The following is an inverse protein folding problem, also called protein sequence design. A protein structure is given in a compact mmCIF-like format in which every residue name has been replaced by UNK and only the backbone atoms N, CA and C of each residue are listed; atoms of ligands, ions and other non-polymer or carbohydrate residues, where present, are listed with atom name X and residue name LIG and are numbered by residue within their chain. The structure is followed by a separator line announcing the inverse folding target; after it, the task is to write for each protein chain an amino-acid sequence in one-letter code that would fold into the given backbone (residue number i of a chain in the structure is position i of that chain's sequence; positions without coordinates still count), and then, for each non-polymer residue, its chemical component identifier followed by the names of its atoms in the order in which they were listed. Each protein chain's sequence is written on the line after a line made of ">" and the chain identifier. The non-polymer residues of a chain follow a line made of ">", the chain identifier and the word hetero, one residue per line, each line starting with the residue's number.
data_IF_250772388455
#
_entry.id   IF_250772388455
#
_cell.length_a   1.000
_cell.length_b   1.000
_cell.length_c   1.000
_cell.angle_alpha   90.00
_cell.angle_beta   90.00
_cell.angle_gamma   90.00
#
_symmetry.space_group_name_H-M   'P 1'
#
loop_
_entity.id
_entity.type
_entity.pdbx_description
1 polymer ?
#
# COMPACT_ATOMS: atom_id res chain seq x y z
N UNK A 1 7.07 -6.13 -7.58
CA UNK A 1 7.08 -7.55 -8.53
C UNK A 1 5.96 -8.74 -8.22
N UNK A 2 5.15 -9.13 -8.98
CA UNK A 2 3.83 -9.56 -8.47
C UNK A 2 4.21 -10.78 -8.97
N UNK A 3 4.59 -12.19 -8.81
CA UNK A 3 4.69 -13.08 -8.85
C UNK A 3 6.35 -13.22 -10.15
N UNK A 4 7.65 -12.08 -10.01
CA UNK A 4 8.20 -11.81 -11.19
C UNK A 4 8.09 -11.32 -11.94
N UNK A 5 6.71 -10.61 -12.14
CA UNK A 5 6.40 -9.16 -13.07
C UNK A 5 6.27 -8.23 -12.69
N UNK A 6 6.62 -6.90 -13.08
CA UNK A 6 6.17 -5.22 -13.16
C UNK A 6 4.86 -5.17 -13.14
N UNK A 7 4.01 -4.41 -12.04
CA UNK A 7 2.79 -3.84 -11.99
C UNK A 7 2.68 -2.66 -12.07
N UNK A 8 3.60 -1.82 -11.03
CA UNK A 8 3.80 -0.60 -11.23
C UNK A 8 4.95 -0.32 -10.92
N UNK A 9 5.66 0.82 -12.41
CA UNK A 9 6.59 0.92 -12.77
C UNK A 9 6.86 2.72 -12.32
N UNK A 10 7.81 3.22 -11.34
CA UNK A 10 7.60 4.02 -11.25
C UNK A 10 6.44 5.23 -10.91
N UNK A 11 5.33 4.62 -9.84
CA UNK A 11 3.84 5.39 -10.07
C UNK A 11 3.78 6.39 -9.16
N UNK A 12 3.70 7.29 -9.11
CA UNK A 12 3.38 8.60 -8.70
C UNK A 12 1.79 8.36 -8.20
N UNK A 13 2.18 8.16 -6.63
CA UNK A 13 0.49 8.26 -5.68
C UNK A 13 0.07 10.25 -5.38
N UNK A 14 -0.98 9.85 -5.92
CA UNK A 14 -1.38 11.04 -5.70
C UNK A 14 -2.21 11.89 -4.74
N UNK A 15 -2.64 11.19 -3.40
CA UNK A 15 -2.68 11.15 -2.00
C UNK A 15 -3.13 9.64 -1.34
N UNK A 16 -4.56 10.20 -0.47
CA UNK A 16 -5.35 8.72 -0.20
C UNK A 16 -5.82 8.10 -1.14
N UNK A 17 -5.52 6.53 -0.66
CA UNK A 17 -6.94 6.05 -1.61
C UNK A 17 -8.18 5.95 -1.33
N UNK A 18 -9.46 6.18 -1.40
CA UNK A 18 -10.53 6.58 -1.66
C UNK A 18 -11.04 5.53 -2.48
N UNK A 19 -12.56 4.70 -1.48
CA UNK A 19 -13.52 4.48 -2.31
C UNK A 19 -14.23 5.20 -2.79
N UNK A 20 -14.33 6.18 -2.85
CA UNK A 20 -15.66 7.21 -3.12
C UNK A 20 -14.88 8.34 -3.33
N UNK A 21 -14.34 9.32 -4.18
CA UNK A 21 -14.38 10.86 -4.52
C UNK A 21 -12.78 10.64 -4.60
N UNK A 22 -11.90 11.73 -4.56
CA UNK A 22 -10.79 12.33 -5.06
C UNK A 22 -9.75 12.06 -4.01
N UNK A 23 -8.52 11.49 -4.14
CA UNK A 23 -7.81 11.20 -3.54
C UNK A 23 -7.39 12.72 -2.69
N UNK A 24 -6.86 12.35 -1.35
CA UNK A 24 -6.92 13.47 -0.09
C UNK A 24 -5.00 13.53 0.14
N UNK A 25 -4.94 14.88 0.15
CA UNK A 25 -3.64 15.01 0.66
C UNK A 25 -3.39 15.64 2.06
N UNK A 26 -3.71 14.51 3.15
CA UNK A 26 -3.41 15.32 4.46
C UNK A 26 -1.99 15.01 4.81
N UNK A 27 -1.23 16.57 5.36
CA UNK A 27 0.18 16.10 5.77
C UNK A 27 0.43 14.77 7.18
N UNK A 28 1.38 13.84 7.18
CA UNK A 28 1.45 12.43 8.13
C UNK A 28 2.85 12.63 7.76
N UNK A 29 3.32 11.85 9.15
CA UNK A 29 5.38 11.66 9.02
C UNK A 29 5.05 10.11 8.56
N UNK A 30 5.77 9.37 9.40
CA UNK A 30 6.16 8.16 9.47
C UNK A 30 5.03 7.40 9.95
N UNK A 31 4.57 5.93 9.30
CA UNK A 31 3.17 5.22 9.90
C UNK A 31 3.83 3.96 9.22
N UNK A 32 3.25 2.99 9.87
CA UNK A 32 2.42 1.33 9.99
C UNK A 32 2.04 1.24 8.77
N UNK A 33 2.79 -0.29 8.42
CA UNK A 33 2.40 -1.29 7.19
C UNK A 33 0.74 -1.76 7.65
N UNK A 34 -0.17 -1.34 7.25
CA UNK A 34 -1.42 -1.83 7.61
C UNK A 34 -2.45 -2.89 6.75
N UNK A 35 -2.67 -4.21 7.28
CA UNK A 35 -2.90 -5.58 6.07
C UNK A 35 -4.62 -5.46 6.42
N UNK A 36 -5.54 -5.20 4.90
CA UNK A 36 -6.38 -4.66 5.30
C UNK A 36 -7.52 -5.93 5.36
N UNK A 37 -8.42 -6.12 6.17
CA UNK A 37 -9.81 -7.22 5.95
C UNK A 37 -10.68 -6.42 5.28
N UNK A 38 -11.53 -7.26 3.95
CA UNK A 38 -12.59 -6.41 3.69
C UNK A 38 -13.83 -7.57 3.47
N UNK A 39 -13.44 -8.76 4.41
CA UNK A 39 -14.86 -9.49 4.90
C UNK A 39 -15.00 -11.11 3.74
N UNK A 40 -13.48 -10.99 3.43
CA UNK A 40 -12.90 -12.19 3.04
C UNK A 40 -11.78 -13.29 3.34
N UNK A 41 -11.82 -13.96 4.00
CA UNK A 41 -10.61 -14.91 4.83
C UNK A 41 -9.60 -14.96 3.39
N UNK A 42 -8.35 -14.47 3.97
CA UNK A 42 -7.02 -14.26 3.45
C UNK A 42 -6.14 -15.11 4.60
N UNK A 43 -4.61 -15.53 3.52
CA UNK A 43 -3.62 -15.76 5.04
C UNK A 43 -2.45 -15.38 4.00
N UNK A 44 -1.33 -15.13 4.91
CA UNK A 44 -0.41 -13.86 5.10
C UNK A 44 0.88 -15.15 5.55
N UNK A 45 2.31 -14.94 4.62
CA UNK A 45 3.32 -15.32 5.27
C UNK A 45 4.74 -14.84 4.71
N UNK A 46 5.62 -14.73 5.40
CA UNK A 46 6.98 -13.68 4.89
C UNK A 46 6.79 -13.11 4.64
N UNK A 47 6.55 -11.68 5.48
CA UNK A 47 6.10 -10.86 5.35
C UNK A 47 7.32 -9.90 6.17
N UNK A 48 8.65 -8.95 5.34
CA UNK A 48 9.33 -8.38 6.13
C UNK A 48 9.74 -7.25 5.62
N UNK A 49 10.00 -6.34 5.95
CA UNK A 49 10.39 -4.53 6.01
C UNK A 49 11.79 -4.23 6.33
N UNK A 50 12.63 -3.25 5.53
CA UNK A 50 14.06 -2.66 5.71
C UNK A 50 13.50 -1.24 5.66
N UNK A 51 14.00 -0.65 6.20
CA UNK A 51 14.60 0.95 6.09
C UNK A 51 15.52 0.91 4.64
N UNK A 52 14.87 2.00 4.12
CA UNK A 52 16.04 3.03 3.09
C UNK A 52 16.83 4.00 3.35
N UNK A 53 17.58 4.20 3.11
CA UNK A 53 18.83 5.57 3.22
C UNK A 53 17.96 6.78 2.32
#
# INVERSE_FOLDING_TARGET
>A
MHNGVLIQDHFEIKGTTEYIGWPKNKPHGDGSIILQDHGSPVSYRNIWVRELN
#
